data_IF_530765925158
#
_entry.id   IF_530765925158
#
_cell.length_a   1.000
_cell.length_b   1.000
_cell.length_c   1.000
_cell.angle_alpha   90.00
_cell.angle_beta   90.00
_cell.angle_gamma   90.00
#
_symmetry.space_group_name_H-M   'P 1'
#
loop_
_entity.id
_entity.type
_entity.pdbx_description
1 polymer ?
#
# COMPACT_ATOMS: atom_id res chain seq x y z
N UNK A 1 6.26 -0.78 40.22
CA UNK A 1 6.77 -1.19 38.52
C UNK A 1 5.56 -1.60 38.22
N UNK A 2 4.86 -0.62 36.97
CA UNK A 2 4.06 -1.11 36.65
C UNK A 2 4.01 -1.00 34.85
N UNK A 3 4.11 -2.41 34.40
CA UNK A 3 4.22 -2.33 32.74
C UNK A 3 3.06 -1.98 32.46
N UNK A 4 2.92 -0.38 31.85
CA UNK A 4 1.46 -0.17 30.96
C UNK A 4 2.01 -0.74 29.76
N UNK A 5 1.30 -2.07 29.50
CA UNK A 5 1.57 -2.54 27.97
C UNK A 5 0.69 -1.60 27.18
N UNK A 6 1.35 -0.43 26.52
CA UNK A 6 0.55 0.14 25.27
C UNK A 6 -0.20 -0.65 24.50
N UNK A 7 -1.83 -0.20 24.58
CA UNK A 7 -2.72 -1.14 23.77
C UNK A 7 -1.91 -1.35 21.99
N UNK A 8 -1.41 -2.02 21.43
CA UNK A 8 -0.85 -2.31 20.20
C UNK A 8 -2.34 -2.72 19.82
N UNK A 9 -2.72 -1.38 19.04
CA UNK A 9 -3.96 -1.27 18.18
C UNK A 9 -4.09 -2.72 17.03
N UNK A 10 -4.34 -3.67 17.22
CA UNK A 10 -4.15 -4.91 16.28
C UNK A 10 -4.98 -4.76 15.35
N UNK A 11 -4.15 -4.93 14.09
CA UNK A 11 -4.25 -3.82 12.85
C UNK A 11 -5.09 -5.40 11.77
N UNK A 12 -6.62 -4.93 12.08
CA UNK A 12 -7.46 -5.90 10.93
C UNK A 12 -6.67 -6.51 9.33
N UNK A 13 -6.29 -5.34 8.87
CA UNK A 13 -5.87 -6.08 7.60
C UNK A 13 -4.45 -7.10 7.81
N UNK A 14 -3.46 -6.38 8.68
CA UNK A 14 -2.15 -7.01 8.85
C UNK A 14 -2.31 -8.08 9.49
N UNK A 15 -3.12 -8.34 10.95
CA UNK A 15 -2.80 -9.35 11.92
C UNK A 15 -3.68 -10.33 11.74
N UNK A 16 -5.22 -10.19 11.18
CA UNK A 16 -6.13 -10.95 11.22
C UNK A 16 -6.10 -11.73 9.53
N UNK A 17 -7.45 -12.69 9.67
CA UNK A 17 -7.47 -13.58 8.80
C UNK A 17 -7.87 -13.03 7.76
N UNK A 18 -8.29 -11.18 7.18
CA UNK A 18 -8.22 -10.50 6.53
C UNK A 18 -6.91 -10.34 5.52
N UNK A 19 -5.76 -10.91 6.22
CA UNK A 19 -4.56 -10.47 5.23
C UNK A 19 -4.81 -11.31 3.78
N UNK A 20 -5.27 -12.75 4.02
CA UNK A 20 -5.55 -13.49 3.42
C UNK A 20 -6.12 -13.30 2.07
N UNK A 21 -7.34 -12.36 2.18
CA UNK A 21 -7.91 -11.97 0.84
C UNK A 21 -6.87 -11.15 0.02
N UNK A 22 -5.82 -10.78 0.67
CA UNK A 22 -4.59 -10.52 -0.81
C UNK A 22 -3.67 -10.96 -1.17
N UNK A 23 -4.17 -12.34 -1.11
CA UNK A 23 -3.39 -13.45 -1.44
C UNK A 23 -4.66 -14.26 -2.40
N UNK A 24 -5.52 -13.82 -2.79
CA UNK A 24 -6.51 -14.31 -3.36
C UNK A 24 -6.34 -14.51 -5.33
N UNK A 25 -5.35 -13.90 -5.52
CA UNK A 25 -5.07 -13.59 -6.72
C UNK A 25 -3.91 -14.67 -6.94
N UNK A 26 -3.20 -15.26 -6.19
CA UNK A 26 -2.22 -16.30 -6.27
C UNK A 26 -2.93 -17.69 -6.42
N UNK A 27 -4.53 -18.03 -5.61
CA UNK A 27 -5.29 -18.98 -5.73
C UNK A 27 -5.62 -18.85 -7.30
N UNK A 28 -6.35 -17.95 -7.64
CA UNK A 28 -6.59 -17.65 -9.22
C UNK A 28 -5.66 -17.85 -10.53
N UNK A 29 -4.12 -17.72 -10.18
CA UNK A 29 -3.38 -18.13 -11.25
C UNK A 29 -2.68 -19.29 -10.96
N UNK A 30 -2.90 -19.94 -9.53
CA UNK A 30 -2.54 -21.53 -9.35
C UNK A 30 -3.63 -22.19 -10.47
N UNK A 31 -4.83 -21.87 -10.14
CA UNK A 31 -5.82 -22.76 -10.85
C UNK A 31 -5.82 -22.41 -12.84
N UNK A 32 -4.92 -21.54 -13.03
CA UNK A 32 -4.92 -21.48 -14.50
C UNK A 32 -5.33 -22.36 -15.26
N UNK A 33 -4.20 -23.66 -15.10
CA UNK A 33 -4.73 -24.44 -15.94
C UNK A 33 -5.85 -25.43 -15.75
N UNK A 34 -6.95 -24.73 -14.44
CA UNK A 34 -7.99 -26.07 -14.86
C UNK A 34 -9.15 -24.72 -14.34
N UNK A 35 -9.13 -23.76 -14.48
CA UNK A 35 -10.34 -22.87 -14.15
C UNK A 35 -9.68 -21.48 -14.41
N UNK A 36 -9.19 -21.24 -15.69
CA UNK A 36 -9.17 -19.66 -15.43
C UNK A 36 -9.93 -18.82 -15.76
N UNK A 37 -11.30 -18.92 -15.84
CA UNK A 37 -12.09 -17.87 -15.11
C UNK A 37 -11.89 -17.38 -14.05
N UNK A 38 -11.53 -18.11 -13.08
CA UNK A 38 -11.27 -17.85 -11.56
C UNK A 38 -10.12 -16.63 -11.39
N UNK A 39 -9.24 -16.45 -12.60
CA UNK A 39 -8.20 -15.29 -12.84
C UNK A 39 -8.80 -13.94 -12.45
N UNK A 40 -9.87 -13.47 -13.05
CA UNK A 40 -9.79 -12.26 -12.43
C UNK A 40 -11.23 -11.83 -11.52
N UNK A 41 -11.92 -12.83 -11.19
CA UNK A 41 -12.86 -12.25 -9.62
C UNK A 41 -11.47 -12.48 -9.27
N UNK A 42 -10.43 -13.41 -8.85
CA UNK A 42 -9.53 -13.19 -7.98
C UNK A 42 -8.57 -12.11 -7.68
N UNK A 43 -8.72 -11.69 -8.44
CA UNK A 43 -7.68 -9.83 -8.57
C UNK A 43 -8.98 -9.22 -7.75
N UNK A 44 -9.99 -9.13 -8.40
CA UNK A 44 -10.92 -7.98 -7.72
C UNK A 44 -11.04 -8.67 -6.45
N UNK A 45 -10.66 -9.86 -5.67
CA UNK A 45 -10.86 -9.90 -4.16
C UNK A 45 -10.15 -9.49 -3.40
N UNK A 46 -8.81 -9.65 -4.26
CA UNK A 46 -7.37 -9.07 -3.92
C UNK A 46 -7.04 -7.59 -3.81
N UNK A 47 -7.35 -6.79 -5.29
CA UNK A 47 -7.32 -5.60 -4.73
C UNK A 47 -8.88 -4.99 -3.88
N UNK A 48 -10.19 -5.50 -3.81
CA UNK A 48 -11.32 -5.17 -2.40
C UNK A 48 -10.19 -5.04 -1.45
N UNK A 49 -9.65 -6.18 -0.87
CA UNK A 49 -8.85 -5.91 0.22
C UNK A 49 -7.65 -4.56 0.11
N UNK A 50 -6.92 -4.66 -0.92
CA UNK A 50 -6.28 -3.32 -1.18
C UNK A 50 -6.52 -2.08 -0.66
N UNK A 51 -8.04 -1.32 -1.61
CA UNK A 51 -8.56 -0.78 -0.91
C UNK A 51 -9.04 -0.63 -0.17
N UNK A 52 -9.51 -1.60 0.52
CA UNK A 52 -9.89 -2.30 2.27
C UNK A 52 -8.91 -1.00 2.94
N UNK A 53 -8.29 -1.77 2.93
CA UNK A 53 -6.66 -1.02 3.99
C UNK A 53 -6.33 0.03 3.59
N UNK A 54 -6.32 0.18 2.20
CA UNK A 54 -5.76 2.06 2.09
C UNK A 54 -6.93 2.82 2.58
N UNK A 55 -8.25 2.33 2.09
CA UNK A 55 -9.30 3.27 3.17
C UNK A 55 -9.55 3.61 4.50
N UNK A 56 -9.11 2.01 5.29
CA UNK A 56 -8.66 2.06 6.54
C UNK A 56 -7.64 3.67 7.14
N UNK A 57 -6.64 2.80 6.83
CA UNK A 57 -5.60 4.16 6.80
C UNK A 57 -5.48 5.13 6.27
N UNK A 58 -6.46 5.74 5.51
CA UNK A 58 -6.45 7.02 4.88
C UNK A 58 -7.92 7.55 5.84
N UNK A 59 -8.48 6.78 6.54
CA UNK A 59 -9.43 7.38 7.41
C UNK A 59 -8.39 8.28 8.90
N UNK A 60 -7.91 7.02 9.23
CA UNK A 60 -6.93 7.21 10.69
C UNK A 60 -6.12 8.22 10.83
N UNK A 61 -5.34 8.31 9.32
CA UNK A 61 -5.06 9.51 9.13
C UNK A 61 -5.61 11.12 9.41
N UNK A 62 -6.72 10.80 8.51
CA UNK A 62 -7.55 11.95 8.41
C UNK A 62 -7.94 12.09 10.12
N UNK A 63 -8.32 11.46 10.58
CA UNK A 63 -8.80 11.26 12.27
C UNK A 63 -7.85 12.05 13.12
N UNK A 64 -6.60 11.60 12.93
CA UNK A 64 -5.51 11.83 14.10
C UNK A 64 -5.14 13.18 13.82
N UNK A 65 -5.09 13.78 12.26
CA UNK A 65 -4.36 15.06 11.44
C UNK A 65 -5.97 16.06 12.33
N UNK A 66 -7.31 15.37 12.53
CA UNK A 66 -8.31 16.48 12.69
C UNK A 66 -8.28 16.67 14.49
N UNK A 67 -7.86 15.53 15.09
CA UNK A 67 -7.37 15.52 16.88
C UNK A 67 -6.51 16.25 17.21
N UNK A 68 -5.46 16.51 16.32
CA UNK A 68 -4.19 16.82 16.46
C UNK A 68 -4.35 18.58 16.17
N UNK A 69 -5.64 18.90 15.57
CA UNK A 69 -5.67 20.34 14.85
C UNK A 69 -4.95 20.96 13.61
N UNK A 70 -4.11 20.17 13.27
CA UNK A 70 -3.76 20.60 12.05
C UNK A 70 -3.92 21.00 11.13
N UNK A 71 -3.77 22.22 10.12
CA UNK A 71 -4.04 22.86 9.28
C UNK A 71 -4.71 22.05 8.22
N UNK A 72 -5.47 22.81 6.93
CA UNK A 72 -5.75 22.03 6.19
C UNK A 72 -5.38 21.08 5.15
N UNK A 73 -4.36 21.69 5.08
CA UNK A 73 -3.15 21.19 4.19
C UNK A 73 -2.47 19.92 4.12
N UNK A 74 -1.72 20.45 5.61
CA UNK A 74 -1.01 19.10 6.75
C UNK A 74 -1.85 18.33 6.77
N UNK A 75 -2.92 18.09 6.78
CA UNK A 75 -4.32 17.25 7.22
C UNK A 75 -4.39 16.69 5.91
N UNK A 76 -4.17 17.30 4.38
CA UNK A 76 -4.12 16.76 2.87
C UNK A 76 -2.96 15.77 2.98
N UNK A 77 -2.04 16.93 3.27
CA UNK A 77 -0.94 15.95 3.39
C UNK A 77 -0.70 14.60 3.67
N UNK A 78 -0.80 14.55 5.13
CA UNK A 78 -0.61 13.35 5.83
C UNK A 78 -1.39 12.28 5.18
N UNK A 79 -2.94 12.08 5.12
CA UNK A 79 -3.88 11.30 4.56
C UNK A 79 -3.42 11.03 3.32
N UNK A 80 -2.95 11.86 2.63
CA UNK A 80 -2.28 11.48 0.58
C UNK A 80 -0.90 10.60 1.08
N UNK A 81 -0.05 10.74 1.98
CA UNK A 81 0.74 10.17 2.35
C UNK A 81 0.79 8.75 2.90
N UNK A 82 -0.20 8.56 3.94
CA UNK A 82 -0.85 7.53 4.30
C UNK A 82 -1.50 6.53 3.23
N UNK A 83 -1.87 7.44 2.32
CA UNK A 83 -2.68 6.58 1.21
C UNK A 83 -2.18 6.26 0.04
N UNK A 84 -0.71 6.77 -0.11
CA UNK A 84 0.06 6.24 -1.32
C UNK A 84 0.76 5.23 -0.30
N UNK A 85 1.65 5.59 0.78
CA UNK A 85 2.28 4.10 1.40
C UNK A 85 1.34 3.07 1.36
N UNK A 86 -0.21 3.27 1.70
CA UNK A 86 -0.63 1.78 2.15
C UNK A 86 -1.02 1.37 0.53
N UNK A 87 -1.70 1.97 -0.18
CA UNK A 87 -1.48 1.46 -1.65
C UNK A 87 -0.62 0.99 -2.22
N UNK A 88 1.01 1.66 -2.57
CA UNK A 88 1.74 1.27 -3.38
C UNK A 88 2.12 -0.39 -2.75
N UNK A 89 2.40 -0.34 -1.11
CA UNK A 89 3.06 -1.35 -0.16
C UNK A 89 1.96 -2.72 -0.97
N UNK A 90 0.82 -2.33 -0.30
CA UNK A 90 -0.68 -3.61 -0.68
C UNK A 90 -0.36 -4.28 -1.59
N UNK A 91 -0.50 -3.27 -3.04
CA UNK A 91 -0.27 -3.33 -4.67
C UNK A 91 0.97 -4.50 -5.12
N UNK A 92 1.60 -3.76 -4.72
CA UNK A 92 3.31 -4.64 -4.62
C UNK A 92 3.35 -5.84 -3.96
N UNK A 93 3.07 -5.77 -2.59
CA UNK A 93 3.54 -7.18 -1.47
C UNK A 93 2.26 -8.15 -1.73
N UNK A 94 1.28 -7.38 -1.87
CA UNK A 94 -0.54 -8.95 -2.01
C UNK A 94 -0.10 -9.04 -3.28
N UNK A 95 -0.63 -8.08 -4.65
CA UNK A 95 -1.09 -8.12 -6.09
C UNK A 95 -0.21 -8.74 -6.81
N UNK A 96 1.11 -8.10 -7.17
CA UNK A 96 1.69 -7.51 -8.23
C UNK A 96 3.11 -8.60 -8.37
N UNK A 97 3.42 -8.54 -7.24
CA UNK A 97 5.01 -9.38 -7.45
C UNK A 97 4.74 -10.99 -6.87
N UNK A 98 3.48 -11.12 -5.97
CA UNK A 98 3.41 -12.48 -5.86
C UNK A 98 2.18 -13.12 -6.74
N UNK A 99 1.73 -12.39 -7.47
CA UNK A 99 0.50 -12.95 -8.59
C UNK A 99 1.45 -13.31 -10.14
N UNK A 100 2.23 -12.35 -10.25
CA UNK A 100 3.24 -12.46 -11.09
C UNK A 100 4.11 -13.59 -10.87
N UNK A 101 4.90 -13.99 -9.47
CA UNK A 101 5.39 -14.87 -9.47
C UNK A 101 5.01 -17.00 -9.38
N UNK A 102 3.65 -16.50 -8.80
CA UNK A 102 3.08 -17.74 -8.98
C UNK A 102 2.63 -18.15 -10.61
N UNK A 103 2.66 -16.74 -11.26
CA UNK A 103 1.88 -17.14 -12.67
C UNK A 103 2.70 -17.74 -13.59
N UNK A 104 4.29 -17.52 -13.33
CA UNK A 104 5.43 -17.77 -14.36
C UNK A 104 5.53 -19.60 -13.54
N UNK A 105 5.99 -19.90 -11.98
CA UNK A 105 6.01 -21.11 -11.61
C UNK A 105 4.63 -21.93 -12.23
N UNK A 106 3.53 -21.60 -12.42
CA UNK A 106 2.63 -22.47 -12.94
C UNK A 106 2.81 -22.51 -14.48
N UNK A 107 2.96 -21.33 -14.63
CA UNK A 107 3.18 -21.85 -16.42
C UNK A 107 4.64 -22.53 -16.82
N UNK A 108 5.41 -22.65 -16.14
CA UNK A 108 6.87 -22.97 -16.22
C UNK A 108 7.00 -24.60 -15.83
N UNK A 109 5.73 -24.77 -14.79
CA UNK A 109 5.65 -26.01 -14.35
C UNK A 109 4.39 -26.94 -15.47
N UNK A 110 3.36 -26.09 -15.99
CA UNK A 110 2.97 -26.66 -17.06
C UNK A 110 3.44 -27.28 -18.35
N UNK A 111 4.54 -26.71 -18.53
CA UNK A 111 5.37 -26.52 -19.77
C UNK A 111 6.00 -27.71 -19.38
N UNK A 112 6.98 -28.17 -18.36
CA UNK A 112 8.13 -28.85 -17.75
C UNK A 112 6.77 -30.24 -17.79
N UNK A 113 5.96 -30.14 -17.36
CA UNK A 113 5.16 -31.47 -16.97
C UNK A 113 4.63 -31.91 -17.55
N UNK A 114 4.12 -31.29 -19.49
CA UNK A 114 3.51 -31.37 -20.30
C UNK A 114 4.47 -32.46 -20.96
N UNK A 115 6.08 -32.03 -20.97
CA UNK A 115 6.74 -32.69 -21.65
C UNK A 115 7.47 -33.66 -21.06
N UNK A 116 7.77 -33.75 -19.88
CA UNK A 116 8.42 -34.88 -19.40
C UNK A 116 7.14 -36.07 -19.04
N UNK A 117 5.59 -35.65 -18.51
CA UNK A 117 5.13 -36.71 -17.88
C UNK A 117 3.95 -36.93 -19.26
N UNK A 118 4.43 -38.01 -20.11
CA UNK A 118 2.96 -38.24 -21.25
C UNK A 118 2.07 -39.11 -21.03
N UNK A 119 2.48 -39.96 -20.67
CA UNK A 119 1.51 -41.34 -19.96
C UNK A 119 0.27 -40.97 -18.80
N UNK A 120 0.34 -39.89 -18.37
CA UNK A 120 -0.60 -39.37 -17.44
C UNK A 120 -1.39 -38.20 -17.28
N UNK A 121 -2.17 -38.04 -17.81
CA UNK A 121 -3.24 -36.92 -17.92
C UNK A 121 -3.78 -36.04 -16.67
N UNK A 122 -4.10 -36.99 -15.70
CA UNK A 122 -4.26 -36.49 -14.27
C UNK A 122 -2.96 -36.05 -13.99
N UNK A 123 -1.78 -36.00 -13.95
CA UNK A 123 -0.44 -35.41 -13.52
C UNK A 123 -0.47 -34.20 -14.50
N UNK A 124 -0.56 -34.11 -15.90
CA UNK A 124 -0.62 -33.26 -16.34
C UNK A 124 -1.60 -31.88 -16.09
N UNK A 125 -2.93 -32.35 -15.65
CA UNK A 125 -3.77 -31.37 -15.17
C UNK A 125 -3.68 -31.06 -14.14
N UNK A 126 -3.11 -31.68 -12.69
CA UNK A 126 -3.37 -30.78 -11.65
C UNK A 126 -1.71 -30.76 -11.10
N UNK A 127 -0.91 -31.06 -11.41
CA UNK A 127 0.82 -31.14 -10.78
C UNK A 127 0.81 -29.66 -11.47
N UNK A 128 0.89 -28.79 -12.01
CA UNK A 128 0.94 -26.96 -12.01
C UNK A 128 0.26 -26.25 -10.89
N UNK A 129 -0.88 -26.99 -10.90
CA UNK A 129 -1.50 -26.33 -9.81
C UNK A 129 -1.24 -26.62 -8.34
N UNK A 130 -0.94 -27.93 -8.30
CA UNK A 130 -0.43 -28.26 -6.88
C UNK A 130 0.84 -27.62 -6.44
N UNK A 131 1.78 -27.52 -7.63
CA UNK A 131 3.14 -26.69 -7.46
C UNK A 131 2.88 -25.59 -7.18
N UNK A 132 1.84 -24.26 -7.79
CA UNK A 132 2.25 -23.23 -7.72
C UNK A 132 1.16 -22.69 -6.41
N UNK A 133 0.10 -23.54 -5.26
CA UNK A 133 -0.42 -23.58 -4.58
C UNK A 133 0.84 -24.14 -3.13
N UNK A 134 1.51 -25.08 -3.58
CA UNK A 134 2.75 -25.75 -2.54
C UNK A 134 3.22 -24.36 -2.65
N UNK A 135 3.86 -23.23 -3.40
CA UNK A 135 4.83 -22.27 -3.69
C UNK A 135 4.58 -21.12 -2.52
N UNK A 136 3.26 -20.85 -2.69
CA UNK A 136 2.35 -19.89 -2.08
C UNK A 136 3.23 -19.22 -0.25
N UNK A 137 3.26 -20.60 0.29
CA UNK A 137 3.39 -20.43 1.83
C UNK A 137 5.36 -20.00 1.83
N UNK A 138 5.72 -20.42 0.65
CA UNK A 138 7.40 -19.69 0.68
C UNK A 138 7.70 -18.47 0.44
N UNK A 139 7.17 -17.97 -0.88
CA UNK A 139 7.41 -16.72 -0.99
C UNK A 139 6.73 -15.29 -0.29
N UNK A 140 5.76 -15.79 0.62
CA UNK A 140 4.83 -14.08 1.55
C UNK A 140 6.12 -13.34 2.18
N UNK A 141 7.13 -14.02 3.41
CA UNK A 141 7.92 -13.34 4.08
C UNK A 141 8.53 -12.51 2.93
N UNK A 142 9.77 -13.22 2.28
CA UNK A 142 10.55 -12.67 1.82
C UNK A 142 10.17 -11.51 0.92
N UNK A 143 9.11 -11.63 0.10
CA UNK A 143 8.47 -10.49 -1.07
C UNK A 143 8.02 -9.13 0.36
N UNK A 144 7.40 -9.83 1.24
CA UNK A 144 6.79 -8.62 1.81
C UNK A 144 7.96 -7.91 2.88
N UNK A 145 9.21 -8.37 3.05
CA UNK A 145 10.47 -7.90 3.41
C UNK A 145 11.37 -7.01 2.66
N UNK A 146 11.05 -7.58 1.39
CA UNK A 146 11.72 -6.61 -0.18
C UNK A 146 10.76 -5.75 -0.40
N UNK A 147 9.52 -5.97 -0.33
CA UNK A 147 8.97 -4.28 -0.50
C UNK A 147 8.97 -3.09 0.71
N UNK A 148 9.03 -3.56 1.56
CA UNK A 148 9.35 -3.04 2.59
C UNK A 148 10.51 -2.29 2.50
N UNK A 149 11.78 -2.86 2.55
CA UNK A 149 12.65 -2.15 2.01
C UNK A 149 12.93 -1.31 0.57
N UNK A 150 12.62 -1.65 -0.34
CA UNK A 150 12.23 -1.26 -1.78
C UNK A 150 11.51 0.55 -1.68
N UNK A 151 10.47 0.46 -0.29
CA UNK A 151 9.65 1.50 -0.30
C UNK A 151 10.75 2.63 0.62
N UNK A 152 11.11 1.94 1.67
CA UNK A 152 11.95 2.32 2.64
C UNK A 152 13.09 3.87 2.10
N UNK A 153 13.59 2.88 0.89
CA UNK A 153 14.84 3.26 0.09
C UNK A 153 13.85 4.18 -0.88
N UNK A 154 12.69 4.15 -0.92
CA UNK A 154 11.89 5.28 -2.46
C UNK A 154 10.76 6.11 -1.80
N UNK A 155 9.79 5.84 -1.96
CA UNK A 155 8.35 6.19 -1.53
C UNK A 155 7.93 6.65 -0.47
N UNK A 156 8.93 6.26 0.86
CA UNK A 156 8.78 6.67 1.94
C UNK A 156 10.01 7.83 2.78
N UNK A 157 10.97 8.13 1.74
CA UNK A 157 11.67 9.09 1.23
C UNK A 157 11.46 10.27 1.13
N UNK A 158 10.81 10.24 -0.01
CA UNK A 158 10.19 11.27 -1.14
C UNK A 158 8.76 11.78 -0.28
N UNK A 159 8.09 10.85 -0.06
CA UNK A 159 6.80 11.54 1.12
C UNK A 159 7.02 12.12 2.10
N UNK A 160 8.33 11.34 3.20
CA UNK A 160 8.35 13.05 4.06
C UNK A 160 9.19 13.58 3.78
N UNK A 161 9.94 14.05 2.63
CA UNK A 161 10.46 15.15 2.64
C UNK A 161 9.13 16.22 1.93
N UNK A 162 8.32 15.54 1.21
CA UNK A 162 6.97 16.26 0.74
C UNK A 162 6.36 16.83 2.06
N UNK A 163 5.89 16.08 2.80
CA UNK A 163 5.76 16.31 4.19
C UNK A 163 6.19 17.46 4.98
N UNK A 164 7.65 17.63 4.97
CA UNK A 164 8.40 18.52 5.95
C UNK A 164 8.30 19.99 4.93
N UNK A 165 8.60 19.67 3.57
CA UNK A 165 8.54 20.85 2.91
C UNK A 165 7.19 21.79 3.15
N UNK A 166 5.75 21.12 3.72
CA UNK A 166 4.41 21.70 3.78
C UNK A 166 4.09 22.10 5.23
N UNK A 167 4.84 21.90 5.95
CA UNK A 167 5.33 22.02 7.85
C UNK A 167 6.02 23.30 7.96
N UNK A 168 7.03 23.13 7.20
CA UNK A 168 7.94 24.12 6.77
C UNK A 168 7.29 25.77 6.24
N UNK A 169 6.74 25.57 5.27
CA UNK A 169 6.45 26.91 4.50
C UNK A 169 4.62 27.17 5.71
N UNK A 170 4.04 25.92 5.93
CA UNK A 170 2.69 26.43 7.04
C UNK A 170 3.26 27.36 8.29
N UNK A 171 4.48 27.11 8.46
CA UNK A 171 5.32 28.00 9.80
C UNK A 171 5.97 29.04 9.39
N UNK A 172 6.62 29.15 8.22
CA UNK A 172 6.94 30.36 7.78
C UNK A 172 5.37 31.81 7.34
N UNK A 173 4.54 30.60 7.05
CA UNK A 173 3.38 31.84 7.20
C UNK A 173 2.80 32.30 8.29
N UNK A 174 2.41 30.80 9.02
CA UNK A 174 2.29 31.85 10.81
C UNK A 174 2.69 32.58 11.17
N UNK A 175 4.07 32.61 11.35
CA UNK A 175 5.15 33.19 11.83
C UNK A 175 4.96 34.98 11.03
N UNK A 176 4.72 35.11 9.30
CA UNK A 176 4.47 36.00 8.64
C UNK A 176 3.15 36.53 9.18
N UNK A 177 2.21 35.68 9.56
CA UNK A 177 0.82 36.38 9.72
C UNK A 177 0.57 37.04 11.01
N UNK A 178 2.01 36.34 12.12
CA UNK A 178 1.97 36.91 13.73
C UNK A 178 2.74 38.71 13.74
N UNK A 179 3.82 38.51 12.69
CA UNK A 179 4.34 39.65 12.47
C UNK A 179 3.48 40.57 12.15
N UNK A 180 2.49 39.96 10.98
CA UNK A 180 1.87 41.17 10.18
C UNK A 180 0.77 41.89 11.11
N UNK A 181 -0.20 40.59 11.95
CA UNK A 181 -1.13 40.80 12.88
C UNK A 181 -0.42 42.10 14.15
N UNK A 182 0.96 42.10 14.82
CA UNK A 182 1.54 43.19 15.18
C UNK A 182 1.20 44.29 14.15
N UNK A 183 1.48 44.27 13.21
CA UNK A 183 2.05 45.29 12.46
C UNK A 183 0.65 46.42 11.56
N UNK A 184 -0.60 45.37 11.65
CA UNK A 184 -2.01 45.98 11.23
C UNK A 184 -1.85 45.79 9.89
N UNK A 185 -0.97 45.05 9.62
CA UNK A 185 -1.12 44.42 7.66
C UNK A 185 -2.38 42.85 7.23
N UNK A 186 -2.62 42.54 8.27
CA UNK A 186 -3.34 40.86 7.97
C UNK A 186 -3.83 40.76 6.74
N UNK A 187 -4.13 41.97 6.15
CA UNK A 187 -5.25 41.21 4.69
C UNK A 187 -4.49 40.63 3.53
N UNK A 188 -2.97 41.18 3.38
CA UNK A 188 -2.51 40.77 1.99
C UNK A 188 -1.54 39.57 2.17
N UNK A 189 -0.71 38.80 3.35
CA UNK A 189 -0.21 38.20 3.90
C UNK A 189 -1.23 36.46 3.32
N UNK A 190 -2.41 36.58 4.44
CA UNK A 190 -3.91 35.68 4.23
C UNK A 190 -3.87 35.57 2.68
N UNK A 191 -4.02 36.45 1.76
CA UNK A 191 -4.63 36.36 1.01
C UNK A 191 -3.80 36.06 -0.39
N UNK A 192 -2.26 36.12 -0.05
CA UNK A 192 -1.15 35.25 -0.54
C UNK A 192 -0.88 34.27 -0.17
N UNK A 193 -1.34 33.84 0.50
CA UNK A 193 -1.28 32.11 1.37
C UNK A 193 -2.29 31.49 0.24
N UNK A 194 -3.27 32.00 0.91
CA UNK A 194 -4.85 31.54 -0.29
C UNK A 194 -4.55 31.06 -1.42
N UNK A 195 -3.22 32.03 -2.55
CA UNK A 195 -3.27 31.66 -3.37
C UNK A 195 -2.32 31.00 -4.47
N UNK A 196 -1.51 30.56 -3.00
CA UNK A 196 -0.17 29.84 -3.93
C UNK A 196 -0.21 28.21 -4.31
N UNK A 197 -0.70 28.26 -5.26
CA UNK A 197 -0.20 27.10 -6.52
C UNK A 197 0.94 26.19 -5.73
N UNK A 198 0.53 24.94 -5.52
CA UNK A 198 1.16 23.37 -5.09
C UNK A 198 2.16 23.23 -6.63
N UNK A 199 1.94 23.47 -7.39
CA UNK A 199 2.96 22.91 -8.40
C UNK A 199 4.08 23.84 -8.87
N UNK A 200 4.83 24.22 -7.61
CA UNK A 200 6.40 24.76 -7.68
C UNK A 200 6.85 24.10 -6.77
N UNK A 201 6.33 23.36 -6.35
CA UNK A 201 7.42 22.19 -5.15
C UNK A 201 8.10 20.97 -5.93
N UNK A 202 7.68 20.68 -7.44
CA UNK A 202 8.61 19.37 -8.29
C UNK A 202 9.11 20.08 -9.19
N UNK A 203 10.13 20.61 -9.04
CA UNK A 203 11.30 21.09 -9.96
C UNK A 203 12.12 21.19 -9.63
#
# INVERSE_FOLDING_TARGET
MTHSKDQEDSDIWRDSLVRYLGYANELGESFRPIVPRLVVPSYLVAFGYVLGDTFDKANKAHAKAVAEGVSTRKRSAVVADATIDTLAWQTMASVVIPGFTINRVVAMSSFAVQRAVKTSPVVRRWAPTAIGLGVIPLIIHPIDSFVDVAMDQTVRKWSKAFVDDIDQIDGIVCALLASSRRNGMTSAVATLYSRWPMTRIAA
#
